data_IF_874527706338
#
_entry.id   IF_874527706338
#
_cell.length_a   1.000
_cell.length_b   1.000
_cell.length_c   1.000
_cell.angle_alpha   90.00
_cell.angle_beta   90.00
_cell.angle_gamma   90.00
#
_symmetry.space_group_name_H-M   'P 1'
#
loop_
_entity.id
_entity.type
_entity.pdbx_description
1 polymer ?
#
# COMPACT_ATOMS: atom_id res chain seq x y z
N UNK A 1 -11.28 13.09 5.13
CA UNK A 1 -10.51 12.64 3.78
C UNK A 1 -10.65 11.06 3.12
N UNK A 2 -10.66 11.13 1.92
CA UNK A 2 -10.40 9.95 0.91
C UNK A 2 -8.64 10.06 0.17
N UNK A 3 -8.19 8.82 0.60
CA UNK A 3 -6.61 9.06 -0.72
C UNK A 3 -6.48 8.57 -1.43
N UNK A 4 -6.11 8.55 -2.59
CA UNK A 4 -6.18 7.38 -3.66
C UNK A 4 -4.46 7.63 -4.27
N UNK A 5 -4.08 6.55 -4.93
CA UNK A 5 -2.47 6.15 -5.86
C UNK A 5 -3.16 6.12 -7.01
N UNK A 6 -3.18 6.98 -7.79
CA UNK A 6 -3.52 6.71 -9.45
C UNK A 6 -2.15 6.07 -10.27
N UNK A 7 -2.07 5.56 -11.02
CA UNK A 7 -0.70 4.99 -11.87
C UNK A 7 -1.21 6.37 -12.93
N UNK A 8 -0.09 6.46 -13.47
CA UNK A 8 0.57 7.74 -14.39
C UNK A 8 0.45 7.25 -15.82
N UNK A 9 0.65 6.22 -15.99
CA UNK A 9 0.72 5.18 -16.90
C UNK A 9 -0.65 4.68 -17.31
N UNK A 10 -1.08 4.64 -19.00
CA UNK A 10 -2.38 4.03 -19.19
C UNK A 10 -2.32 2.26 -18.69
N UNK A 11 -2.99 2.11 -18.38
CA UNK A 11 -3.29 0.57 -18.42
C UNK A 11 -3.72 -0.27 -19.86
N UNK A 12 -3.18 -1.16 -19.70
CA UNK A 12 -3.08 -2.02 -20.85
C UNK A 12 -4.87 -2.50 -20.94
N UNK A 13 -5.31 -1.91 -22.30
CA UNK A 13 -6.66 -2.47 -22.85
C UNK A 13 -6.94 -3.70 -23.02
N UNK A 14 -6.34 -4.55 -23.09
CA UNK A 14 -6.59 -5.93 -22.95
C UNK A 14 -5.74 -6.77 -22.81
N UNK A 15 -5.69 -6.76 -20.77
CA UNK A 15 -4.25 -7.61 -20.58
C UNK A 15 -4.61 -9.08 -20.68
N UNK A 16 -3.99 -9.65 -21.36
CA UNK A 16 -3.62 -11.40 -21.27
C UNK A 16 -3.05 -11.73 -19.86
N UNK A 17 -3.77 -12.26 -19.10
CA UNK A 17 -3.13 -12.75 -17.91
C UNK A 17 -2.35 -14.02 -18.40
N UNK A 18 -1.17 -14.35 -18.13
CA UNK A 18 -0.11 -15.34 -17.60
C UNK A 18 -0.40 -16.45 -16.95
N UNK A 19 -0.16 -18.10 -17.31
CA UNK A 19 -0.64 -18.56 -16.47
C UNK A 19 -0.27 -18.88 -14.87
N UNK A 20 1.29 -18.57 -14.85
CA UNK A 20 1.87 -18.06 -13.64
C UNK A 20 1.36 -18.09 -12.45
N UNK A 21 1.36 -18.63 -11.34
CA UNK A 21 0.36 -17.81 -9.98
C UNK A 21 1.46 -16.92 -9.49
N UNK A 22 2.71 -16.48 -10.24
CA UNK A 22 3.57 -15.50 -10.12
C UNK A 22 3.47 -14.00 -11.25
N UNK A 23 2.42 -14.44 -12.02
CA UNK A 23 2.71 -13.39 -12.98
C UNK A 23 2.40 -12.17 -12.46
N UNK A 24 1.77 -11.28 -11.39
CA UNK A 24 1.96 -10.15 -11.13
C UNK A 24 3.51 -9.96 -10.44
N UNK A 25 3.92 -10.48 -9.91
CA UNK A 25 5.18 -10.28 -9.48
C UNK A 25 5.94 -10.11 -10.04
N UNK A 26 6.17 -11.27 -11.66
CA UNK A 26 6.58 -11.18 -12.60
C UNK A 26 6.51 -10.20 -13.51
N UNK A 27 5.32 -9.67 -13.75
CA UNK A 27 5.29 -8.31 -14.29
C UNK A 27 5.69 -7.34 -13.55
N UNK A 28 5.94 -7.15 -12.15
CA UNK A 28 6.35 -6.12 -11.40
C UNK A 28 8.45 -6.07 -11.90
N UNK A 29 8.75 -7.44 -11.84
CA UNK A 29 10.33 -7.64 -11.65
C UNK A 29 10.63 -6.74 -13.11
N UNK A 30 9.95 -7.19 -14.41
CA UNK A 30 9.89 -6.90 -15.62
C UNK A 30 10.06 -5.53 -16.16
N UNK A 31 8.81 -4.69 -15.16
CA UNK A 31 8.94 -3.73 -15.50
C UNK A 31 9.59 -2.80 -14.33
N UNK A 32 10.24 -2.84 -13.34
CA UNK A 32 10.87 -2.53 -12.59
C UNK A 32 12.32 -2.75 -12.82
N UNK A 33 12.78 -3.77 -13.80
CA UNK A 33 14.52 -3.65 -14.24
C UNK A 33 15.21 -2.29 -15.24
N UNK A 34 13.92 -2.06 -15.61
CA UNK A 34 14.30 -1.30 -16.85
C UNK A 34 13.23 0.24 -16.23
N UNK A 35 12.45 0.55 -15.67
CA UNK A 35 11.51 1.29 -16.17
C UNK A 35 10.87 2.25 -14.46
N UNK A 36 10.62 2.88 -14.48
CA UNK A 36 10.34 3.75 -12.67
C UNK A 36 8.42 3.26 -12.97
N UNK A 37 8.04 3.25 -11.76
CA UNK A 37 6.53 3.15 -11.83
C UNK A 37 6.14 4.93 -11.13
N UNK A 38 5.01 5.38 -11.66
CA UNK A 38 4.80 6.39 -10.91
C UNK A 38 3.28 6.89 -10.70
N UNK A 39 2.91 7.07 -9.20
CA UNK A 39 1.24 7.67 -9.33
C UNK A 39 0.78 9.05 -8.72
N UNK A 40 0.10 9.90 -9.15
CA UNK A 40 -0.50 10.54 -8.53
C UNK A 40 -1.13 9.95 -7.22
N UNK A 41 -0.39 10.84 -6.65
CA UNK A 41 -1.13 10.92 -4.69
C UNK A 41 -2.20 11.82 -4.51
N UNK A 42 -3.52 11.41 -4.73
CA UNK A 42 -4.65 12.37 -4.36
C UNK A 42 -5.29 12.35 -3.40
N UNK A 43 -6.01 13.26 -2.63
CA UNK A 43 -6.74 13.43 -1.26
C UNK A 43 -8.42 14.03 -2.06
N UNK A 44 -9.41 13.63 -1.08
CA UNK A 44 -10.70 13.55 -1.95
C UNK A 44 -11.48 14.26 -0.58
N UNK A 45 -11.82 15.50 -0.51
CA UNK A 45 -12.27 16.11 0.86
C UNK A 45 -13.81 15.98 1.21
N UNK A 46 -14.04 15.53 2.32
CA UNK A 46 -15.58 15.45 2.88
C UNK A 46 -16.15 17.21 2.52
N UNK A 47 -17.19 17.04 1.69
CA UNK A 47 -17.31 18.61 1.79
C UNK A 47 -19.49 18.20 2.12
N UNK A 48 -20.12 17.19 2.43
CA UNK A 48 -21.02 17.11 2.79
C UNK A 48 -20.99 15.64 3.25
N UNK A 49 -21.13 16.16 4.85
CA UNK A 49 -20.93 14.75 5.94
C UNK A 49 -22.42 13.61 5.35
N UNK A 50 -23.46 14.03 5.16
CA UNK A 50 -24.49 13.26 4.44
C UNK A 50 -24.58 12.19 3.23
N UNK A 51 -24.30 13.21 2.38
CA UNK A 51 -24.12 12.31 0.91
C UNK A 51 -22.73 11.74 0.96
N UNK A 52 -21.96 11.85 1.78
CA UNK A 52 -20.21 11.52 1.67
C UNK A 52 -20.27 11.11 3.51
N UNK A 53 -20.94 9.69 4.01
CA UNK A 53 -20.50 9.21 5.27
C UNK A 53 -19.53 8.64 5.46
N UNK A 54 -18.76 9.41 6.33
CA UNK A 54 -17.22 8.66 6.60
C UNK A 54 -17.47 7.04 7.41
N UNK A 55 -19.07 7.22 8.14
CA UNK A 55 -19.23 5.30 8.40
C UNK A 55 -19.32 4.47 7.41
N UNK A 56 -19.59 4.88 6.40
CA UNK A 56 -20.36 4.14 5.60
C UNK A 56 -19.32 3.50 4.03
N UNK A 57 -17.85 2.66 3.90
CA UNK A 57 -17.44 2.72 2.93
C UNK A 57 -17.80 2.21 1.89
N UNK A 58 -18.86 1.74 1.60
CA UNK A 58 -19.85 1.61 0.58
C UNK A 58 -20.41 2.78 -0.95
N UNK A 59 -20.44 3.86 0.24
CA UNK A 59 -20.59 5.41 -0.55
C UNK A 59 -19.41 5.92 -1.72
N UNK A 60 -19.73 5.82 -2.64
CA UNK A 60 -18.81 7.00 -3.27
C UNK A 60 -18.88 8.71 -3.23
N UNK A 61 -17.87 8.86 -3.26
CA UNK A 61 -18.02 10.35 -2.96
C UNK A 61 -17.70 11.35 -3.99
N UNK A 62 -18.56 12.10 -4.37
CA UNK A 62 -19.05 12.79 -5.69
C UNK A 62 -17.87 14.35 -5.83
N UNK A 63 -17.31 14.71 -4.13
CA UNK A 63 -16.26 15.98 -4.19
C UNK A 63 -14.89 15.24 -5.09
N UNK A 64 -14.03 16.17 -5.72
CA UNK A 64 -12.76 15.97 -6.84
C UNK A 64 -12.02 15.51 -5.92
N UNK A 65 -10.88 14.73 -6.71
CA UNK A 65 -9.88 14.35 -6.37
C UNK A 65 -8.86 15.24 -6.58
N UNK A 66 -7.91 16.05 -5.26
CA UNK A 66 -6.92 17.01 -5.37
C UNK A 66 -5.37 16.32 -5.56
N UNK A 67 -4.42 16.47 -6.34
CA UNK A 67 -3.26 16.20 -6.17
C UNK A 67 -2.58 16.54 -5.46
N UNK A 68 -1.93 16.19 -4.84
CA UNK A 68 -1.53 16.16 -3.33
C UNK A 68 0.00 15.99 -3.50
N UNK A 69 0.94 15.08 -4.32
CA UNK A 69 2.11 14.91 -4.59
C UNK A 69 2.04 13.90 -5.90
N UNK A 70 3.37 13.59 -5.91
CA UNK A 70 3.39 12.24 -7.00
C UNK A 70 4.49 11.26 -6.28
N UNK A 71 4.08 9.39 -6.44
CA UNK A 71 4.91 8.48 -5.59
C UNK A 71 5.28 8.18 -7.06
N UNK A 72 6.70 8.35 -6.69
CA UNK A 72 7.74 7.02 -7.68
C UNK A 72 8.54 6.44 -7.22
N UNK A 73 8.56 5.18 -8.06
CA UNK A 73 9.26 4.17 -7.67
C UNK A 73 10.38 3.57 -9.02
N UNK A 74 11.77 4.13 -8.16
CA UNK A 74 12.82 3.44 -9.44
C UNK A 74 12.96 1.92 -9.92
N UNK A 75 13.72 1.93 -11.27
CA UNK A 75 14.03 1.26 -11.62
C UNK A 75 14.76 0.34 -10.45
N UNK A 76 14.52 -0.78 -9.97
CA UNK A 76 15.43 -1.48 -9.23
C UNK A 76 15.16 -3.38 -9.52
N UNK A 77 15.74 -3.83 -9.09
CA UNK A 77 15.93 -5.81 -8.42
C UNK A 77 15.52 -5.25 -7.04
N UNK A 78 14.22 -6.36 -6.70
CA UNK A 78 13.71 -6.64 -5.51
C UNK A 78 13.80 -8.02 -5.66
N UNK A 79 13.40 -9.01 -6.08
CA UNK A 79 12.81 -10.27 -5.94
C UNK A 79 14.23 -11.48 -5.57
N UNK A 80 15.29 -10.75 -4.81
CA UNK A 80 16.30 -11.88 -4.43
C UNK A 80 15.32 -12.23 -2.85
N UNK A 81 15.86 -13.49 -3.17
CA UNK A 81 14.92 -14.92 -1.29
C UNK A 81 15.55 -13.71 -0.34
N UNK A 82 16.30 -12.99 -0.11
CA UNK A 82 16.55 -12.32 1.31
C UNK A 82 15.83 -10.97 1.38
N UNK A 83 15.78 -10.61 0.30
CA UNK A 83 14.63 -9.18 0.14
C UNK A 83 13.38 -9.52 0.52
N UNK A 84 12.81 -11.07 -0.38
CA UNK A 84 11.48 -11.34 0.04
C UNK A 84 11.01 -11.98 1.33
N UNK A 85 12.63 -12.68 1.85
CA UNK A 85 12.18 -12.65 3.36
C UNK A 85 11.74 -11.67 4.45
N UNK A 86 12.68 -10.67 3.48
CA UNK A 86 12.70 -9.39 4.51
C UNK A 86 11.00 -8.86 4.47
N UNK A 87 10.51 -8.79 2.95
CA UNK A 87 9.14 -8.01 2.93
C UNK A 87 8.36 -8.85 3.68
N UNK A 88 8.78 -10.61 3.92
CA UNK A 88 7.76 -11.35 4.59
C UNK A 88 7.62 -10.85 5.83
N UNK A 89 8.31 -9.99 6.27
CA UNK A 89 8.58 -10.02 7.97
C UNK A 89 8.23 -8.12 8.10
N UNK A 90 7.92 -7.52 6.99
CA UNK A 90 7.45 -6.66 7.37
C UNK A 90 5.99 -6.51 7.68
N UNK A 91 5.62 -5.49 8.47
CA UNK A 91 3.89 -5.23 8.98
C UNK A 91 3.36 -3.83 8.72
N UNK A 92 2.72 -3.64 8.07
CA UNK A 92 1.53 -2.40 7.70
C UNK A 92 0.32 -2.11 8.46
N UNK A 93 0.85 -1.26 10.02
CA UNK A 93 -0.63 -0.68 10.33
C UNK A 93 -1.03 0.76 10.11
N UNK A 94 -2.67 0.90 9.84
CA UNK A 94 -3.41 1.97 9.61
C UNK A 94 -3.05 3.37 10.42
N UNK A 95 -2.85 2.59 11.67
CA UNK A 95 -2.64 3.52 13.41
C UNK A 95 -1.14 3.62 13.32
N UNK A 96 -0.36 3.08 12.37
CA UNK A 96 1.08 4.11 12.89
C UNK A 96 1.11 5.29 11.57
N UNK A 97 0.61 6.42 12.14
CA UNK A 97 0.44 7.84 11.38
C UNK A 97 -0.08 8.52 12.75
N UNK A 98 0.20 9.94 11.86
CA UNK A 98 0.49 10.95 12.96
C UNK A 98 -1.04 11.03 12.84
N UNK A 99 -1.19 12.06 14.34
CA UNK A 99 -2.54 12.38 14.94
C UNK A 99 -3.65 12.75 14.06
N UNK A 100 -2.91 14.17 13.16
CA UNK A 100 -3.52 14.83 12.42
C UNK A 100 -4.02 13.74 11.13
N UNK A 101 -3.63 12.88 10.80
CA UNK A 101 -3.75 12.00 10.00
C UNK A 101 -4.75 10.47 10.45
N UNK A 102 -5.27 10.48 11.48
CA UNK A 102 -5.63 9.14 12.34
C UNK A 102 -6.79 8.63 11.68
N UNK A 103 -6.72 7.62 11.33
CA UNK A 103 -7.67 7.19 10.67
C UNK A 103 -9.27 7.10 11.47
N UNK A 104 -10.59 7.57 10.51
CA UNK A 104 -11.78 7.64 11.12
C UNK A 104 -12.60 6.63 10.69
N UNK A 105 -13.91 6.65 10.81
CA UNK A 105 -14.57 5.35 10.48
C UNK A 105 -15.04 3.75 11.30
N UNK A 106 -16.16 3.40 11.45
CA UNK A 106 -16.10 2.11 13.00
C UNK A 106 -15.01 0.57 12.30
N UNK A 107 -14.89 0.65 10.91
CA UNK A 107 -13.96 0.10 9.88
C UNK A 107 -12.56 0.15 10.71
N UNK A 108 -12.09 1.37 10.38
CA UNK A 108 -10.76 1.49 10.62
C UNK A 108 -10.91 1.86 12.13
N UNK A 109 -11.65 2.44 13.25
CA UNK A 109 -11.38 1.69 14.66
C UNK A 109 -10.66 0.41 14.87
N UNK A 110 -11.58 -0.62 14.41
CA UNK A 110 -11.16 -2.06 14.18
C UNK A 110 -9.79 -2.27 13.69
N UNK A 111 -9.50 -1.84 12.67
CA UNK A 111 -8.40 -1.90 11.96
C UNK A 111 -7.35 -1.73 12.96
N UNK A 112 -7.69 -0.94 14.49
CA UNK A 112 -6.29 -0.44 15.35
C UNK A 112 -6.07 -2.05 15.99
N UNK A 113 -6.95 -2.09 16.58
CA UNK A 113 -6.85 -3.56 17.36
C UNK A 113 -6.32 -5.42 16.20
N UNK A 114 -7.52 -4.90 15.14
CA UNK A 114 -6.61 -6.83 14.13
C UNK A 114 -5.34 -6.37 13.76
N UNK A 115 -5.15 -4.93 13.49
CA UNK A 115 -3.39 -5.30 12.87
C UNK A 115 -2.54 -4.99 13.69
N UNK A 116 -2.59 -4.38 14.83
CA UNK A 116 -1.64 -5.18 16.08
C UNK A 116 -1.68 -6.35 16.32
N UNK A 117 -2.71 -7.00 16.74
CA UNK A 117 -2.81 -8.15 17.03
C UNK A 117 -2.20 -9.17 16.12
N UNK A 118 -3.03 -9.20 15.02
CA UNK A 118 -2.03 -10.15 13.79
C UNK A 118 -1.00 -10.15 13.49
N UNK A 119 -0.10 -8.54 13.72
CA UNK A 119 1.24 -8.75 13.39
C UNK A 119 1.88 -9.23 14.63
N UNK A 120 1.63 -8.94 15.71
CA UNK A 120 2.25 -10.00 16.88
C UNK A 120 2.48 -11.13 17.03
N UNK A 121 1.20 -11.63 16.99
CA UNK A 121 0.86 -13.14 16.82
C UNK A 121 1.40 -13.78 15.37
N UNK A 122 1.51 -13.26 14.31
CA UNK A 122 2.20 -13.82 13.46
C UNK A 122 3.94 -13.67 13.34
N UNK A 123 4.78 -12.99 13.71
CA UNK A 123 5.53 -13.04 15.00
C UNK A 123 5.85 -14.11 15.92
N UNK A 124 5.17 -13.77 16.86
CA UNK A 124 5.29 -15.14 17.60
C UNK A 124 5.82 -16.71 17.13
N UNK A 125 4.70 -16.54 15.81
CA UNK A 125 4.66 -18.77 15.29
C UNK A 125 6.01 -18.12 14.28
N UNK A 126 6.14 -17.35 13.93
CA UNK A 126 7.78 -16.93 13.03
C UNK A 126 9.00 -17.04 13.35
N UNK A 127 8.60 -16.90 15.24
CA UNK A 127 10.04 -16.65 16.26
C UNK A 127 10.72 -15.42 15.65
N UNK A 128 10.24 -14.61 14.92
CA UNK A 128 10.52 -13.37 14.48
C UNK A 128 10.55 -12.08 15.49
N UNK A 129 11.60 -11.32 15.61
CA UNK A 129 11.77 -10.20 16.87
C UNK A 129 11.12 -9.16 15.95
N UNK A 130 10.71 -7.94 16.70
CA UNK A 130 10.00 -6.68 15.71
C UNK A 130 11.63 -5.77 15.41
N UNK A 131 11.09 -5.45 14.25
CA UNK A 131 12.12 -4.49 13.85
C UNK A 131 11.65 -3.79 13.04
N UNK A 132 11.75 -2.67 13.02
CA UNK A 132 11.25 -1.70 12.09
C UNK A 132 12.38 -1.07 10.78
N UNK A 133 11.83 -1.25 9.74
CA UNK A 133 12.59 -0.73 8.81
C UNK A 133 13.64 0.62 8.82
N UNK A 134 14.53 0.83 8.59
CA UNK A 134 14.97 1.75 8.64
C UNK A 134 15.67 2.41 7.16
N UNK A 135 15.50 1.55 6.26
CA UNK A 135 16.12 2.15 4.83
C UNK A 135 17.54 2.13 4.95
N UNK A 136 18.37 1.34 5.31
CA UNK A 136 19.62 0.95 4.99
C UNK A 136 20.09 -0.74 5.08
N UNK A 137 18.78 -1.57 4.81
CA UNK A 137 18.78 -2.70 4.36
C UNK A 137 19.65 -2.90 2.88
N UNK A 138 20.68 -3.95 2.82
CA UNK A 138 21.17 -4.32 1.97
C UNK A 138 20.66 -5.78 1.19
N UNK A 139 20.50 -6.14 0.21
CA UNK A 139 20.08 -7.24 -0.43
C UNK A 139 21.34 -7.68 -1.82
N UNK A 140 21.41 -8.71 -1.55
CA UNK A 140 22.31 -9.31 -2.79
C UNK A 140 21.24 -8.86 -4.21
N UNK A 141 22.05 -8.28 -5.08
CA UNK A 141 21.87 -8.16 -6.73
C UNK A 141 21.75 -9.39 -7.64
#
# INVERSE_FOLDING_TARGET
>A
MKYSAKPTSPAPENPTIPESENYLREAMVEHLKTKEACFDFLVQLQTDPVKMPIEDPTVEWDSPFIKVATIKIPPQTFDSDEQMEFCEHLSYNPWHSLEAHQPLGGVNRARNLVYKTISQRRRELNQVSPQEPNGQETFPQ
#
